data_IF_272943655060
#
_entry.id   IF_272943655060
#
_cell.length_a   1.000
_cell.length_b   1.000
_cell.length_c   1.000
_cell.angle_alpha   90.00
_cell.angle_beta   90.00
_cell.angle_gamma   90.00
#
_symmetry.space_group_name_H-M   'P 1'
#
loop_
_entity.id
_entity.type
_entity.pdbx_description
1 polymer ?
#
# COMPACT_ATOMS: atom_id res chain seq x y z
N UNK A 1 -6.23 -2.19 15.42
CA UNK A 1 -5.18 -3.19 14.79
C UNK A 1 -5.64 -4.45 15.06
N UNK A 2 -6.15 -5.20 15.73
CA UNK A 2 -6.45 -6.55 15.50
C UNK A 2 -8.01 -6.98 14.77
N UNK A 3 -8.86 -5.54 14.94
CA UNK A 3 -9.92 -5.92 13.84
C UNK A 3 -9.65 -5.00 12.19
N UNK A 4 -8.59 -4.31 12.23
CA UNK A 4 -8.29 -3.88 10.81
C UNK A 4 -7.57 -4.69 10.35
N UNK A 5 -6.96 -5.87 10.74
CA UNK A 5 -6.04 -7.09 10.20
C UNK A 5 -7.19 -7.69 9.63
N UNK A 6 -8.33 -8.12 10.13
CA UNK A 6 -9.89 -9.14 9.51
C UNK A 6 -10.37 -8.35 8.12
N UNK A 7 -10.04 -6.97 8.16
CA UNK A 7 -11.04 -6.23 6.99
C UNK A 7 -9.94 -6.13 5.98
N UNK A 8 -8.36 -6.70 6.37
CA UNK A 8 -7.53 -6.22 5.35
C UNK A 8 -7.62 -7.93 4.90
N UNK A 9 -8.04 -9.51 5.20
CA UNK A 9 -7.63 -10.63 4.45
C UNK A 9 -8.67 -10.62 3.68
N UNK A 10 -9.60 -10.17 3.98
CA UNK A 10 -10.80 -9.99 3.10
C UNK A 10 -11.19 -8.52 2.12
N UNK A 11 -10.04 -7.81 2.18
CA UNK A 11 -10.36 -6.62 1.43
C UNK A 11 -11.51 -5.89 1.71
N UNK A 12 -12.20 -6.06 2.74
CA UNK A 12 -13.55 -5.61 2.70
C UNK A 12 -13.41 -3.84 3.17
N UNK A 13 -14.05 -3.16 2.87
CA UNK A 13 -14.88 -1.85 3.77
C UNK A 13 -15.06 -2.09 5.02
N UNK A 14 -14.50 -1.54 6.00
CA UNK A 14 -15.51 -0.97 7.46
C UNK A 14 -16.99 -0.46 7.06
N UNK A 15 -17.69 -1.15 7.78
CA UNK A 15 -18.90 -0.04 8.53
C UNK A 15 -18.57 1.89 8.17
N UNK A 16 -19.89 2.22 7.54
CA UNK A 16 -19.89 3.37 6.98
C UNK A 16 -19.60 4.12 8.41
N UNK A 17 -20.42 4.12 9.76
CA UNK A 17 -20.10 4.50 10.94
C UNK A 17 -18.65 4.65 11.21
N UNK A 18 -17.97 4.08 11.00
CA UNK A 18 -16.29 3.41 11.09
C UNK A 18 -15.57 4.19 10.40
N UNK A 19 -16.00 4.00 9.34
CA UNK A 19 -15.12 4.98 8.29
C UNK A 19 -15.40 6.05 8.74
N UNK A 20 -16.63 7.08 8.94
CA UNK A 20 -16.53 8.37 8.88
C UNK A 20 -16.15 9.00 10.27
N UNK A 21 -15.77 7.69 11.76
CA UNK A 21 -15.13 7.87 12.22
C UNK A 21 -13.70 7.93 12.10
N UNK A 22 -12.73 7.20 11.78
CA UNK A 22 -11.26 7.37 11.14
C UNK A 22 -11.34 8.92 10.16
N UNK A 23 -11.80 8.74 9.07
CA UNK A 23 -12.66 10.00 8.15
C UNK A 23 -12.27 11.33 9.29
N UNK A 24 -13.10 11.68 10.01
CA UNK A 24 -13.33 12.82 10.92
C UNK A 24 -11.75 12.87 11.88
N UNK A 25 -11.24 11.53 12.32
CA UNK A 25 -9.34 11.87 13.20
C UNK A 25 -9.28 12.30 12.21
N UNK A 26 -8.70 11.54 10.96
CA UNK A 26 -7.58 12.12 10.26
C UNK A 26 -7.84 13.82 9.21
N UNK A 27 -9.08 13.64 9.32
CA UNK A 27 -9.64 15.16 8.48
C UNK A 27 -9.21 16.32 9.88
N UNK A 28 -8.78 16.11 11.27
CA UNK A 28 -8.29 17.29 12.69
C UNK A 28 -6.93 16.95 12.79
N UNK A 29 -6.45 16.66 11.77
CA UNK A 29 -4.78 16.08 11.33
C UNK A 29 -4.30 17.71 10.68
N UNK A 30 -3.27 18.90 11.36
CA UNK A 30 -2.82 19.59 10.66
C UNK A 30 -1.44 18.72 10.39
N UNK A 31 -0.51 18.56 11.32
CA UNK A 31 0.59 18.02 11.57
C UNK A 31 0.71 16.50 11.21
N UNK A 32 1.11 15.93 10.30
CA UNK A 32 1.10 14.38 10.18
C UNK A 32 1.83 13.15 11.38
N UNK A 33 1.93 12.89 12.20
CA UNK A 33 2.79 12.53 13.32
C UNK A 33 2.95 10.59 12.70
N UNK A 34 4.04 10.18 13.04
CA UNK A 34 3.88 8.71 13.27
C UNK A 34 3.08 7.56 13.46
N UNK A 35 2.50 8.39 14.76
CA UNK A 35 1.56 7.45 14.96
C UNK A 35 -0.02 7.76 14.08
N UNK A 36 0.13 8.66 13.80
CA UNK A 36 -1.18 8.89 12.73
C UNK A 36 -0.82 8.43 11.20
N UNK A 37 -0.25 8.14 10.91
CA UNK A 37 0.64 7.57 9.94
C UNK A 37 0.68 5.97 9.68
N UNK A 38 1.17 5.28 11.05
CA UNK A 38 1.01 4.10 11.69
C UNK A 38 -0.23 3.85 11.60
N UNK A 39 -1.36 4.59 11.98
CA UNK A 39 -2.88 4.26 12.19
C UNK A 39 -3.60 4.23 10.72
N UNK A 40 -2.85 5.30 9.71
CA UNK A 40 -3.47 5.73 8.27
C UNK A 40 -2.96 3.79 7.77
N UNK A 41 -1.64 3.66 7.80
CA UNK A 41 -1.03 2.14 7.18
C UNK A 41 -2.13 0.94 7.40
N UNK A 42 -2.83 1.26 9.02
CA UNK A 42 -3.14 -0.22 9.10
C UNK A 42 -4.88 -0.17 8.85
N UNK A 43 -5.26 1.13 9.06
CA UNK A 43 -6.73 1.37 8.36
C UNK A 43 -7.09 1.78 6.71
N UNK A 44 -6.09 1.37 5.75
CA UNK A 44 -6.09 2.30 4.67
C UNK A 44 -6.91 1.20 3.83
N UNK A 45 -7.15 -0.11 3.89
CA UNK A 45 -8.13 -1.12 2.99
C UNK A 45 -9.35 -0.69 4.18
N UNK A 46 -9.36 -0.10 4.83
CA UNK A 46 -11.08 -0.06 5.63
C UNK A 46 -11.89 1.34 4.79
N UNK A 47 -11.38 2.42 4.24
CA UNK A 47 -11.83 3.22 4.28
C UNK A 47 -12.22 3.04 2.41
N UNK A 48 -13.21 4.00 1.86
CA UNK A 48 -13.23 4.47 0.93
C UNK A 48 -11.80 5.29 -0.06
N UNK A 49 -11.52 4.50 -0.85
CA UNK A 49 -9.93 5.70 -1.23
C UNK A 49 -10.16 6.34 -1.70
N UNK A 50 -11.46 6.94 -2.19
CA UNK A 50 -11.48 8.47 -2.78
C UNK A 50 -11.65 9.16 -1.88
N UNK A 51 -11.88 8.83 -0.52
CA UNK A 51 -12.24 9.69 0.37
C UNK A 51 -10.51 10.01 0.89
N UNK A 52 -9.75 8.84 0.46
CA UNK A 52 -8.12 9.57 0.98
C UNK A 52 -7.53 10.23 0.22
N UNK A 53 -8.10 11.19 -0.59
CA UNK A 53 -7.48 12.05 -1.56
C UNK A 53 -6.65 13.36 -1.24
N UNK A 54 -7.49 14.20 0.13
CA UNK A 54 -6.64 14.98 0.78
C UNK A 54 -5.99 14.75 1.24
N UNK A 55 -5.66 13.71 2.29
CA UNK A 55 -4.45 13.19 3.02
C UNK A 55 -3.31 13.02 1.99
N UNK A 56 -3.53 12.53 1.12
CA UNK A 56 -2.38 11.28 0.24
C UNK A 56 -1.47 12.82 -0.20
N UNK A 57 -2.39 14.39 -0.83
CA UNK A 57 -1.86 15.70 -1.02
C UNK A 57 -1.03 16.11 0.13
N UNK A 58 -1.70 16.21 1.67
CA UNK A 58 -0.98 16.82 2.22
C UNK A 58 0.16 15.74 3.06
N UNK A 59 0.24 14.71 2.93
CA UNK A 59 1.29 13.89 3.65
C UNK A 59 2.38 13.86 2.96
N UNK A 60 2.26 13.62 1.35
CA UNK A 60 3.46 14.23 0.58
C UNK A 60 3.83 15.40 0.37
N UNK A 61 3.02 16.60 0.76
CA UNK A 61 3.85 18.50 0.84
C UNK A 61 4.59 18.20 1.85
N UNK A 62 4.15 17.89 3.20
CA UNK A 62 4.86 17.56 4.77
C UNK A 62 6.18 17.22 4.54
N UNK A 63 6.16 15.77 3.44
CA UNK A 63 7.03 15.07 3.50
C UNK A 63 8.24 15.87 2.23
N UNK A 64 7.94 16.38 1.52
CA UNK A 64 8.53 17.44 0.69
C UNK A 64 9.31 18.35 0.95
N UNK A 65 8.60 19.17 1.50
CA UNK A 65 8.89 20.32 2.78
C UNK A 65 10.00 20.13 4.14
N UNK A 66 10.01 18.25 4.11
CA UNK A 66 10.76 18.17 5.28
C UNK A 66 10.43 18.95 6.86
N UNK A 67 8.79 18.98 6.81
CA UNK A 67 8.51 19.11 7.93
C UNK A 67 8.27 18.03 9.17
N UNK A 68 8.52 16.82 8.51
CA UNK A 68 8.44 16.06 9.52
C UNK A 68 9.47 15.19 10.24
N UNK A 69 9.25 14.62 11.45
CA UNK A 69 10.54 14.10 11.84
C UNK A 69 10.79 12.75 10.76
N UNK A 70 12.24 12.31 10.97
CA UNK A 70 13.16 11.28 10.34
C UNK A 70 12.18 10.47 10.25
N UNK A 71 11.77 9.67 11.39
CA UNK A 71 11.36 8.58 11.87
C UNK A 71 9.77 8.53 11.36
N UNK A 72 8.82 9.61 11.20
CA UNK A 72 7.87 9.79 10.66
C UNK A 72 7.57 9.36 9.04
N UNK A 73 8.46 10.05 8.67
CA UNK A 73 8.83 10.69 7.23
C UNK A 73 9.42 9.18 6.33
N UNK A 74 9.86 7.87 7.59
CA UNK A 74 10.09 6.44 6.85
C UNK A 74 8.76 5.99 6.95
N UNK A 75 7.44 6.38 7.58
CA UNK A 75 6.06 6.00 7.26
C UNK A 75 5.24 6.39 6.46
N UNK A 76 6.25 7.23 5.22
CA UNK A 76 4.96 8.13 4.70
C UNK A 76 5.16 6.61 3.25
N UNK A 77 6.33 6.26 2.96
CA UNK A 77 6.22 5.11 2.02
C UNK A 77 5.50 3.93 1.96
N UNK A 78 5.63 3.51 2.89
CA UNK A 78 4.45 2.16 3.16
C UNK A 78 3.18 2.49 3.55
N UNK A 79 2.85 4.25 3.66
CA UNK A 79 1.63 4.11 3.56
C UNK A 79 0.76 4.32 2.23
N UNK A 80 1.88 4.99 1.91
CA UNK A 80 1.50 5.39 0.01
C UNK A 80 1.56 4.14 -0.76
N UNK A 81 2.08 3.00 0.07
CA UNK A 81 1.90 1.51 -0.78
C UNK A 81 0.49 1.06 -0.10
N UNK A 82 0.43 1.35 1.16
CA UNK A 82 -0.94 0.41 1.49
C UNK A 82 -1.98 1.12 1.04
N UNK A 83 -2.38 2.71 0.24
CA UNK A 83 -3.20 3.50 -0.77
C UNK A 83 -3.62 3.13 -1.27
N UNK A 84 -2.19 2.71 -2.29
CA UNK A 84 -2.31 1.88 -3.43
C UNK A 84 -2.91 0.49 -3.50
N UNK A 85 -2.37 -0.20 -2.58
CA UNK A 85 -2.95 -1.52 -2.75
C UNK A 85 -5.06 -1.45 -2.08
N UNK A 86 -5.24 -0.14 -1.32
CA UNK A 86 -6.46 -0.22 -1.22
C UNK A 86 -7.60 0.16 -2.69
N UNK A 87 -6.54 1.13 -3.39
CA UNK A 87 -6.96 1.45 -4.69
C UNK A 87 -6.99 0.62 -5.60
N UNK A 88 -6.32 -0.43 -5.80
CA UNK A 88 -6.30 -2.05 -6.62
C UNK A 88 -7.44 -2.55 -6.43
N UNK A 89 -7.32 -2.89 -4.89
CA UNK A 89 -8.71 -3.83 -4.56
C UNK A 89 -9.67 -3.07 -4.73
N UNK A 90 -10.03 -2.17 -4.37
CA UNK A 90 -11.32 -1.37 -4.63
C UNK A 90 -11.95 -1.32 -6.03
N UNK A 91 -10.69 -1.60 -6.52
CA UNK A 91 -11.11 -1.18 -8.41
C UNK A 91 -11.08 0.30 -8.34
N UNK A 92 -10.13 1.35 -8.40
CA UNK A 92 -10.59 2.48 -8.54
C UNK A 92 -9.09 3.29 -9.28
N UNK A 93 -9.36 2.40 -10.54
CA UNK A 93 -8.22 2.41 -11.55
C UNK A 93 -7.35 3.64 -11.82
N UNK A 94 -8.54 5.14 -11.53
CA UNK A 94 -7.96 6.57 -11.76
C UNK A 94 -7.14 6.97 -10.46
N UNK A 95 -7.57 6.38 -9.47
CA UNK A 95 -6.75 6.56 -8.09
C UNK A 95 -5.46 5.93 -8.28
N UNK A 96 -5.73 4.61 -8.75
CA UNK A 96 -4.31 4.07 -8.96
C UNK A 96 -3.25 4.28 -9.73
N UNK A 97 -4.08 4.99 -10.76
CA UNK A 97 -2.79 5.72 -12.28
C UNK A 97 -2.14 6.91 -11.38
N UNK A 98 -3.35 7.74 -10.28
CA UNK A 98 -2.04 8.91 -9.82
C UNK A 98 -1.28 8.49 -8.58
N UNK A 99 -1.98 7.66 -8.07
CA UNK A 99 -1.08 7.00 -6.97
C UNK A 99 0.22 6.90 -7.81
N UNK A 100 0.34 6.25 -8.69
CA UNK A 100 1.63 5.66 -9.18
C UNK A 100 2.15 6.60 -9.91
N UNK A 101 1.90 7.90 -10.54
CA UNK A 101 2.35 9.17 -11.02
C UNK A 101 2.83 9.69 -9.81
N UNK A 102 2.32 10.07 -8.74
CA UNK A 102 2.89 10.54 -7.46
C UNK A 102 4.16 9.81 -6.98
N UNK A 103 4.38 8.56 -6.99
CA UNK A 103 5.31 7.77 -6.14
C UNK A 103 6.55 8.09 -6.92
N UNK A 104 6.69 8.02 -8.83
CA UNK A 104 6.94 8.13 -9.61
C UNK A 104 8.19 9.70 -9.27
N UNK A 105 7.35 10.87 -8.83
CA UNK A 105 7.66 11.98 -8.79
C UNK A 105 8.52 12.06 -7.64
N UNK A 106 7.79 11.53 -6.46
CA UNK A 106 8.81 11.65 -4.96
C UNK A 106 9.72 11.18 -4.93
N UNK A 107 10.16 10.27 -5.84
CA UNK A 107 11.36 9.15 -5.49
C UNK A 107 11.73 8.54 -4.04
N UNK A 108 10.53 7.63 -3.28
CA UNK A 108 10.65 7.29 -1.89
C UNK A 108 11.47 6.17 -2.44
N UNK A 109 11.39 5.49 -3.50
CA UNK A 109 12.33 4.06 -3.62
C UNK A 109 13.63 3.98 -3.75
N UNK A 110 14.63 5.21 -4.09
CA UNK A 110 16.14 5.28 -4.32
C UNK A 110 16.68 4.60 -3.47
N UNK A 111 16.17 4.32 -1.91
CA UNK A 111 16.95 3.72 -0.92
C UNK A 111 16.01 2.09 -0.32
N UNK A 112 14.85 2.09 -0.87
CA UNK A 112 13.90 0.77 0.25
C UNK A 112 13.63 -0.07 -1.08
N UNK A 113 14.43 -1.26 -0.78
CA UNK A 113 14.14 -2.11 -1.83
C UNK A 113 12.69 -2.97 -1.26
N UNK A 114 11.82 -3.34 -0.58
CA UNK A 114 10.58 -3.41 0.34
C UNK A 114 9.77 -2.72 -0.03
N UNK A 115 10.21 -1.67 -0.29
CA UNK A 115 9.32 -0.52 -0.94
C UNK A 115 9.12 -0.89 -3.35
N UNK A 116 10.41 -0.76 -3.31
CA UNK A 116 10.40 -1.29 -4.59
C UNK A 116 9.65 -2.94 -5.24
N UNK A 117 9.91 -3.56 -4.13
CA UNK A 117 9.16 -4.68 -4.47
C UNK A 117 7.85 -5.21 -4.64
N UNK A 118 7.38 -3.99 -3.46
CA UNK A 118 5.60 -4.17 -3.09
C UNK A 118 5.33 -3.09 -4.57
N UNK A 119 6.22 -2.49 -4.82
CA UNK A 119 5.51 -1.40 -5.92
C UNK A 119 5.44 -2.29 -7.03
N UNK A 120 6.14 -3.08 -7.88
CA UNK A 120 6.69 -3.61 -8.57
C UNK A 120 5.59 -4.80 -8.61
N UNK A 121 5.00 -5.19 -7.50
CA UNK A 121 4.20 -6.50 -7.16
C UNK A 121 2.61 -5.98 -7.74
N UNK A 122 2.15 -4.37 -7.13
CA UNK A 122 1.09 -3.92 -7.82
C UNK A 122 0.96 -3.15 -8.56
N UNK A 123 2.14 -2.87 -9.10
CA UNK A 123 2.26 -2.53 -10.91
C UNK A 123 1.06 -3.58 -11.47
N UNK A 124 2.26 -4.66 -11.32
CA UNK A 124 1.92 -6.01 -11.68
C UNK A 124 0.57 -6.56 -11.72
N UNK A 125 0.02 -6.33 -10.98
CA UNK A 125 -1.40 -6.51 -10.74
C UNK A 125 -2.23 -5.53 -11.24
N UNK A 126 -2.67 -4.51 -10.99
CA UNK A 126 -2.56 -3.08 -12.07
C UNK A 126 -3.18 -3.45 -13.73
N UNK A 127 -1.92 -3.51 -14.03
CA UNK A 127 -1.29 -3.57 -15.38
C UNK A 127 -2.02 -5.15 -15.85
N UNK A 128 -1.85 -5.84 -15.27
CA UNK A 128 -2.18 -7.56 -15.66
C UNK A 128 -0.97 -8.25 -15.94
N UNK A 129 0.27 -7.34 -15.46
CA UNK A 129 1.85 -8.18 -16.15
C UNK A 129 2.21 -8.91 -15.33
N UNK A 130 2.27 -10.14 -15.74
CA UNK A 130 2.60 -11.51 -14.99
C UNK A 130 4.40 -11.45 -14.63
N UNK A 131 4.99 -10.60 -15.67
CA UNK A 131 6.16 -10.75 -15.49
C UNK A 131 6.78 -9.91 -14.65
N UNK A 132 6.13 -8.35 -14.19
CA UNK A 132 6.29 -7.59 -13.28
C UNK A 132 6.11 -8.24 -11.94
N UNK A 133 4.74 -9.38 -11.55
CA UNK A 133 4.19 -9.99 -10.46
C UNK A 133 4.80 -11.06 -10.33
N UNK A 134 5.82 -11.92 -11.12
CA UNK A 134 6.91 -12.95 -11.13
C UNK A 134 8.58 -12.76 -10.57
N UNK A 135 8.59 -10.97 -10.91
CA UNK A 135 9.78 -10.47 -10.57
C UNK A 135 10.25 -10.80 -9.28
N UNK A 136 8.82 -9.83 -9.00
CA UNK A 136 8.14 -9.34 -7.47
C UNK A 136 8.54 -10.46 -6.54
N UNK A 137 7.74 -11.92 -6.95
CA UNK A 137 7.69 -13.04 -5.97
C UNK A 137 9.32 -13.28 -5.93
N UNK A 138 9.84 -13.74 -7.21
CA UNK A 138 11.39 -13.80 -6.92
C UNK A 138 12.26 -13.34 -6.02
N UNK A 139 11.79 -11.72 -6.55
CA UNK A 139 13.08 -10.98 -5.02
C UNK A 139 12.39 -11.13 -3.89
N UNK A 140 11.57 -10.76 -3.68
CA UNK A 140 10.97 -12.21 -2.11
C UNK A 140 11.29 -12.99 -1.63
N UNK A 141 11.48 -14.50 -2.46
CA UNK A 141 11.77 -15.34 -2.41
C UNK A 141 13.83 -15.73 -2.18
N UNK A 142 14.38 -14.46 -3.08
CA UNK A 142 15.80 -14.53 -3.09
C UNK A 142 15.98 -13.99 -1.60
N UNK A 143 15.57 -13.03 -1.17
CA UNK A 143 16.03 -12.29 0.12
C UNK A 143 14.95 -13.03 1.57
N UNK A 144 14.69 -14.36 1.19
CA UNK A 144 13.92 -14.89 2.44
C UNK A 144 13.02 -14.22 3.34
N UNK A 145 12.12 -13.27 2.65
CA UNK A 145 11.21 -11.94 3.46
C UNK A 145 9.93 -12.68 3.66
N UNK A 146 9.74 -14.03 4.36
CA UNK A 146 8.48 -15.34 3.70
C UNK A 146 7.25 -14.39 4.59
N UNK A 147 7.19 -13.61 4.93
CA UNK A 147 6.12 -12.66 5.75
C UNK A 147 5.68 -12.14 4.21
N UNK A 148 6.34 -11.26 3.47
CA UNK A 148 5.85 -11.04 2.20
C UNK A 148 5.36 -11.92 1.32
N UNK A 149 5.86 -12.68 1.43
CA UNK A 149 5.63 -14.11 0.25
C UNK A 149 3.95 -14.40 0.40
N UNK A 150 4.14 -14.69 1.98
CA UNK A 150 2.59 -15.31 2.18
C UNK A 150 1.58 -14.26 2.08
N UNK A 151 1.97 -12.57 1.70
CA UNK A 151 0.70 -11.73 1.23
C UNK A 151 0.83 -11.84 0.15
N UNK A 152 1.86 -11.45 -0.60
CA UNK A 152 1.84 -12.09 -2.51
C UNK A 152 0.90 -13.08 -2.64
N UNK A 153 1.31 -14.20 -1.81
CA UNK A 153 0.43 -15.61 -2.16
C UNK A 153 -1.22 -15.24 -1.86
N UNK A 154 -1.29 -14.79 -0.64
CA UNK A 154 -3.55 -14.57 -0.61
C UNK A 154 -3.54 -13.81 -1.46
N UNK A 155 -2.92 -12.57 -1.81
CA UNK A 155 -3.19 -11.35 -3.18
C UNK A 155 -3.87 -12.40 -4.36
N UNK A 156 -2.62 -13.17 -4.46
CA UNK A 156 -2.94 -13.87 -6.11
C UNK A 156 -4.03 -14.89 -5.82
N UNK A 157 -4.36 -15.39 -4.92
CA UNK A 157 -5.20 -16.50 -4.47
C UNK A 157 -6.65 -15.65 -4.35
N UNK A 158 -6.85 -14.23 -4.06
CA UNK A 158 -7.66 -13.78 -4.07
C UNK A 158 -8.33 -13.67 -5.40
N UNK A 159 -7.29 -12.83 -5.93
CA UNK A 159 -7.13 -12.44 -7.90
C UNK A 159 -7.69 -14.08 -8.59
N UNK A 160 -7.44 -15.19 -7.85
CA UNK A 160 -7.58 -16.26 -8.61
C UNK A 160 -6.26 -16.43 -9.68
N UNK A 161 -5.23 -15.99 -9.37
CA UNK A 161 -4.12 -15.78 -10.57
C UNK A 161 -2.91 -17.22 -9.90
N UNK A 162 -3.05 -17.96 -10.90
CA UNK A 162 -2.92 -18.93 -10.47
C UNK A 162 -0.98 -18.95 -10.09
N UNK A 163 -0.75 -19.78 -8.75
CA UNK A 163 0.77 -19.68 -8.25
C UNK A 163 1.51 -20.58 -9.43
N UNK A 164 2.19 -19.71 -9.99
CA UNK A 164 3.32 -20.21 -10.64
C UNK A 164 4.28 -21.33 -9.80
N UNK A 165 4.30 -22.10 -9.43
CA UNK A 165 4.91 -23.26 -8.92
C UNK A 165 6.36 -23.60 -9.73
N UNK A 166 6.95 -22.53 -10.04
CA UNK A 166 8.73 -23.07 -10.84
C UNK A 166 9.41 -23.80 -9.70
N UNK A 167 8.82 -25.07 -9.77
CA UNK A 167 9.89 -26.22 -9.52
C UNK A 167 10.95 -25.50 -10.98
N UNK A 168 12.05 -25.40 -10.65
CA UNK A 168 13.41 -25.80 -11.76
C UNK A 168 14.43 -24.96 -11.15
N UNK A 169 14.91 -25.45 -9.42
CA UNK A 169 16.82 -25.24 -10.06
C UNK A 169 16.98 -26.16 -10.91
N UNK A 170 18.21 -25.69 -12.33
CA UNK A 170 18.87 -25.87 -12.76
C UNK A 170 19.69 -24.72 -13.22
#
# INVERSE_FOLDING_TARGET
MAQSTLYHLDFKLATVSVQTELIDYFFCIDHWQYYDLCLLFFVANMINVENMKPYINDIINQYLQQDMSDTTSHMVAPVIIAILEAAIMQNKSAMTNKLLEKIDLVKFHDQDFEFQTYLLFWQGISEKNMKKIHDAYHITKCLHITHTLNIFNHILEYYHIKKMIYCNLD
#
